data_IF_324726097203
#
_entry.id   IF_324726097203
#
_cell.length_a   1.000
_cell.length_b   1.000
_cell.length_c   1.000
_cell.angle_alpha   90.00
_cell.angle_beta   90.00
_cell.angle_gamma   90.00
#
_symmetry.space_group_name_H-M   'P 1'
#
loop_
_entity.id
_entity.type
_entity.pdbx_description
1 polymer ?
#
# COMPACT_ATOMS: atom_id res chain seq x y z
N UNK A 1 -11.18 -4.28 -17.28
CA UNK A 1 -10.37 -3.02 -16.32
C UNK A 1 -9.10 -3.47 -15.83
N UNK A 2 -8.58 -3.24 -14.91
CA UNK A 2 -6.98 -3.25 -14.54
C UNK A 2 -7.27 -4.02 -13.37
N UNK A 3 -6.85 -5.06 -13.34
CA UNK A 3 -6.90 -5.83 -11.61
C UNK A 3 -5.56 -6.11 -10.61
N UNK A 4 -5.76 -5.71 -9.90
CA UNK A 4 -4.63 -5.24 -8.71
C UNK A 4 -4.56 -6.50 -7.89
N UNK A 5 -2.92 -6.66 -7.92
CA UNK A 5 -3.14 -8.32 -7.39
C UNK A 5 -1.88 -7.83 -5.91
N UNK A 6 -2.68 -8.09 -5.15
CA UNK A 6 -1.75 -7.69 -3.63
C UNK A 6 -0.92 -8.76 -2.66
N UNK A 7 -0.26 -8.69 -2.29
CA UNK A 7 0.24 -9.82 -2.13
C UNK A 7 1.87 -9.54 -0.84
N UNK A 8 1.84 -9.84 0.44
CA UNK A 8 0.76 -11.56 0.67
C UNK A 8 -0.71 -10.70 1.42
N UNK A 9 -1.76 -11.58 1.56
CA UNK A 9 -2.86 -11.28 1.63
C UNK A 9 -2.47 -10.74 3.37
N UNK A 10 -1.78 -11.60 4.13
CA UNK A 10 -1.39 -10.73 5.53
C UNK A 10 -0.06 -11.22 6.11
N UNK A 11 0.52 -10.63 7.30
CA UNK A 11 1.63 -10.90 7.69
C UNK A 11 1.81 -10.81 9.21
N UNK A 12 2.43 -11.22 10.11
CA UNK A 12 2.71 -10.89 11.28
C UNK A 12 4.49 -10.97 11.33
N UNK A 13 4.27 -9.24 11.97
CA UNK A 13 5.48 -8.38 11.92
C UNK A 13 5.66 -7.67 13.66
N UNK A 14 6.99 -7.70 13.78
CA UNK A 14 7.19 -6.98 15.02
C UNK A 14 7.33 -5.30 14.90
N UNK A 15 7.26 -4.48 16.21
CA UNK A 15 7.85 -3.15 16.07
C UNK A 15 9.09 -3.14 15.48
N UNK A 16 9.54 -2.55 14.95
CA UNK A 16 10.84 -2.18 14.42
C UNK A 16 11.24 -2.62 12.88
N UNK A 17 10.16 -3.80 12.99
CA UNK A 17 10.22 -4.26 11.39
C UNK A 17 10.57 -3.48 10.13
N UNK A 18 11.38 -4.15 8.92
CA UNK A 18 11.02 -3.32 7.72
C UNK A 18 9.92 -4.26 6.83
N UNK A 19 8.69 -3.62 6.60
CA UNK A 19 7.76 -4.08 5.71
C UNK A 19 7.46 -3.88 4.59
N UNK A 20 7.39 -5.03 3.83
CA UNK A 20 7.01 -4.82 2.37
C UNK A 20 6.18 -5.47 1.71
N UNK A 21 5.01 -4.81 1.27
CA UNK A 21 3.31 -4.76 0.13
C UNK A 21 4.09 -4.80 -0.93
N UNK A 22 3.97 -5.79 -1.69
CA UNK A 22 3.81 -5.68 -3.17
C UNK A 22 2.38 -5.63 -4.04
N UNK A 23 2.33 -5.15 -4.85
CA UNK A 23 1.03 -4.95 -5.57
C UNK A 23 1.53 -5.07 -7.29
N UNK A 24 0.73 -5.70 -7.67
CA UNK A 24 1.31 -6.20 -9.41
C UNK A 24 -0.46 -5.99 -9.99
N UNK A 25 0.33 -5.03 -11.34
CA UNK A 25 -1.16 -4.41 -11.73
C UNK A 25 -0.77 -4.44 -13.77
N UNK A 26 -1.20 -3.73 -14.29
CA UNK A 26 -0.90 -3.31 -15.74
C UNK A 26 0.50 -1.80 -16.02
N UNK A 27 1.09 -2.03 -16.64
CA UNK A 27 1.77 -1.37 -16.87
C UNK A 27 1.55 0.29 -17.04
N UNK A 28 -0.11 0.27 -17.60
CA UNK A 28 -0.60 1.88 -17.43
C UNK A 28 -0.73 2.28 -16.20
N UNK A 29 -0.88 1.71 -15.47
CA UNK A 29 -0.73 2.01 -14.12
C UNK A 29 0.56 2.68 -13.33
N UNK A 30 1.19 2.56 -14.06
CA UNK A 30 2.72 3.02 -13.56
C UNK A 30 2.90 4.24 -12.68
N UNK A 31 2.41 5.21 -13.14
CA UNK A 31 2.35 6.32 -12.29
C UNK A 31 1.03 7.00 -11.79
N UNK A 32 0.14 5.67 -10.99
CA UNK A 32 -1.37 6.32 -10.94
C UNK A 32 -1.91 5.53 -9.66
N UNK A 33 -0.82 4.66 -8.99
CA UNK A 33 -1.14 3.99 -7.77
C UNK A 33 -0.84 4.45 -6.50
N UNK A 34 -2.07 4.11 -5.52
CA UNK A 34 -2.25 5.11 -4.19
C UNK A 34 -2.46 4.04 -3.21
N UNK A 35 -1.78 3.88 -2.07
CA UNK A 35 -1.58 3.31 -1.18
C UNK A 35 -2.36 3.77 0.04
N UNK A 36 -3.45 2.82 1.13
CA UNK A 36 -4.01 3.51 1.92
C UNK A 36 -3.99 2.65 3.13
N UNK A 37 -4.38 3.15 4.06
CA UNK A 37 -4.57 2.44 4.87
C UNK A 37 -5.53 2.52 6.24
N UNK A 38 -6.55 1.12 6.72
CA UNK A 38 -7.43 1.37 6.97
C UNK A 38 -7.18 0.55 8.20
N UNK A 39 -8.19 1.47 9.84
CA UNK A 39 -7.95 0.85 10.55
C UNK A 39 -9.51 0.56 11.09
N UNK A 40 -9.33 -0.92 11.81
CA UNK A 40 -11.01 -1.60 12.56
C UNK A 40 -11.79 -0.81 12.53
N UNK A 41 -12.99 -0.31 11.79
CA UNK A 41 -13.75 0.47 11.84
C UNK A 41 -14.08 2.30 11.61
N UNK A 42 -12.76 2.14 10.80
CA UNK A 42 -12.04 3.34 10.18
C UNK A 42 -11.98 3.64 9.00
N UNK A 43 -12.38 4.53 8.35
CA UNK A 43 -12.03 5.01 6.84
C UNK A 43 -10.88 4.51 6.50
N UNK A 44 -10.92 4.38 5.29
CA UNK A 44 -9.65 4.30 5.01
C UNK A 44 -8.27 5.74 4.82
N UNK A 45 -7.45 5.67 5.21
CA UNK A 45 -6.23 6.72 5.08
C UNK A 45 -5.69 6.97 3.55
N UNK A 46 -4.85 7.90 2.74
CA UNK A 46 -4.06 7.66 2.09
C UNK A 46 -3.07 8.07 2.69
N UNK A 47 -2.29 7.20 1.92
CA UNK A 47 -0.36 7.00 2.39
C UNK A 47 0.38 7.36 1.53
N UNK A 48 0.37 7.49 0.12
CA UNK A 48 0.72 7.58 -1.13
C UNK A 48 0.09 7.62 -2.24
N UNK A 49 0.09 8.44 -2.90
CA UNK A 49 -0.26 8.52 -4.72
C UNK A 49 0.55 8.67 -5.56
N UNK A 50 0.21 9.08 -6.94
CA UNK A 50 1.10 8.78 -8.05
C UNK A 50 2.35 7.56 -7.91
N UNK A 51 1.85 6.80 -7.24
CA UNK A 51 2.99 5.62 -7.30
C UNK A 51 3.89 5.81 -5.91
N UNK A 52 4.95 6.82 -5.39
CA UNK A 52 6.01 7.30 -4.76
C UNK A 52 5.72 8.29 -3.86
N UNK A 53 4.45 9.31 -4.33
CA UNK A 53 4.48 11.01 -3.48
C UNK A 53 3.81 10.66 -2.17
N UNK A 54 4.92 10.88 -0.85
CA UNK A 54 3.92 10.87 0.16
C UNK A 54 2.89 12.17 0.73
N UNK A 55 1.81 11.61 1.34
CA UNK A 55 0.64 12.56 1.64
C UNK A 55 1.24 13.80 2.92
N UNK A 56 0.77 14.17 2.37
CA UNK A 56 1.24 15.43 3.29
C UNK A 56 0.64 14.70 4.98
N UNK A 57 1.73 15.08 5.54
CA UNK A 57 1.43 14.84 7.21
C UNK A 57 1.35 12.98 7.72
N UNK A 58 1.91 12.41 6.77
CA UNK A 58 2.69 10.88 6.86
C UNK A 58 3.53 11.03 7.14
N UNK A 59 4.24 9.99 8.13
CA UNK A 59 5.67 9.39 8.56
C UNK A 59 6.33 9.48 7.21
N UNK A 60 7.34 9.79 7.63
CA UNK A 60 8.57 9.05 6.59
C UNK A 60 9.38 8.14 6.72
N UNK A 61 8.57 7.21 7.38
CA UNK A 61 9.44 5.54 7.35
C UNK A 61 8.32 4.82 6.23
N UNK A 62 6.68 5.22 5.93
CA UNK A 62 6.18 5.28 4.66
C UNK A 62 7.07 5.47 3.70
N UNK A 63 7.24 4.51 2.43
CA UNK A 63 7.54 5.21 1.21
C UNK A 63 6.91 3.84 0.12
N UNK A 64 6.51 4.54 -1.06
CA UNK A 64 6.35 3.91 -2.31
C UNK A 64 7.23 3.68 -3.59
N UNK A 65 6.97 2.68 -4.38
CA UNK A 65 8.07 2.69 -5.52
C UNK A 65 7.11 1.52 -6.49
N UNK A 66 8.11 1.74 -7.60
CA UNK A 66 7.28 0.99 -8.86
C UNK A 66 7.60 0.90 -10.06
N UNK A 67 8.05 -0.11 -10.64
CA UNK A 67 8.53 0.17 -12.39
C UNK A 67 7.12 -0.76 -12.75
N UNK A 68 7.26 -1.03 -14.71
CA UNK A 68 5.95 -1.96 -15.00
C UNK A 68 5.05 -2.41 -14.62
N UNK A 69 5.09 -3.06 -13.85
CA UNK A 69 3.48 -3.73 -13.39
C UNK A 69 3.67 -4.26 -11.69
N UNK A 70 5.08 -3.92 -11.10
CA UNK A 70 5.21 -4.17 -9.67
C UNK A 70 5.02 -2.83 -8.99
N UNK A 71 4.24 -2.93 -7.97
CA UNK A 71 4.55 -1.66 -7.15
C UNK A 71 4.44 -1.82 -5.64
N UNK A 72 5.29 -1.05 -4.73
CA UNK A 72 5.36 -1.46 -3.05
C UNK A 72 5.27 -0.91 -2.51
N UNK A 73 5.12 -0.84 -1.37
CA UNK A 73 4.67 -0.30 -0.45
C UNK A 73 5.78 -0.97 0.61
N UNK A 74 6.92 -0.05 1.49
CA UNK A 74 7.72 -0.29 2.40
C UNK A 74 7.75 0.39 3.67
N UNK A 75 7.37 0.13 4.75
CA UNK A 75 7.31 0.65 5.99
C UNK A 75 8.95 0.45 6.80
N UNK A 76 10.01 1.45 6.60
CA UNK A 76 11.17 1.15 6.74
C UNK A 76 11.59 0.53 8.12
N UNK A 77 10.42 1.07 9.48
CA UNK A 77 10.48 0.52 10.83
C UNK A 77 8.92 0.61 11.38
N UNK A 78 8.69 -0.89 11.64
CA UNK A 78 7.08 -0.67 11.79
C UNK A 78 6.81 -0.25 12.93
N UNK A 79 5.93 0.92 13.41
CA UNK A 79 5.36 1.38 14.73
C UNK A 79 4.29 0.63 15.27
N UNK A 80 3.83 0.43 16.23
CA UNK A 80 2.32 0.26 16.78
C UNK A 80 1.37 0.52 16.36
N UNK A 81 1.56 2.30 15.70
CA UNK A 81 0.05 2.46 15.07
C UNK A 81 -0.09 2.14 13.49
N UNK A 82 1.09 1.41 13.08
CA UNK A 82 1.00 1.00 11.94
C UNK A 82 0.68 -0.47 11.66
N UNK A 83 0.15 -1.17 12.67
CA UNK A 83 -0.85 -2.34 12.45
C UNK A 83 -2.21 -1.88 12.18
N UNK A 84 -2.42 -2.59 10.20
CA UNK A 84 -3.86 -2.49 10.11
C UNK A 84 -3.99 -2.58 8.78
N UNK A 85 -4.96 -2.84 7.83
CA UNK A 85 -5.08 -2.88 6.81
C UNK A 85 -4.50 -2.62 5.86
N UNK A 86 -3.53 -2.43 4.55
CA UNK A 86 -3.38 -1.69 3.65
C UNK A 86 -3.72 -2.52 2.34
N UNK A 87 -3.99 -1.18 1.23
CA UNK A 87 -4.71 -1.60 0.15
C UNK A 87 -4.19 -0.59 -1.04
N UNK A 88 -3.72 -1.21 -2.12
CA UNK A 88 -3.02 -0.32 -3.14
C UNK A 88 -4.38 -0.14 -4.00
N UNK A 89 -4.21 0.67 -4.75
CA UNK A 89 -5.44 1.38 -5.76
C UNK A 89 -4.54 1.66 -7.02
N UNK A 90 -4.98 1.31 -8.00
CA UNK A 90 -4.59 1.97 -9.55
C UNK A 90 -5.94 3.23 -10.03
N UNK A 91 -5.61 4.36 -10.04
CA UNK A 91 -6.44 5.55 -11.07
C UNK A 91 -6.20 5.97 -12.12
N UNK A 92 -5.65 4.60 -12.92
CA UNK A 92 -4.93 5.09 -14.49
C UNK A 92 -6.38 4.64 -15.25
N UNK A 93 -7.31 4.14 -15.37
CA UNK A 93 -8.44 3.51 -16.05
C UNK A 93 -9.64 3.33 -15.14
N UNK A 94 -10.97 3.96 -15.64
CA UNK A 94 -11.93 3.36 -14.63
C UNK A 94 -12.96 2.10 -15.51
N UNK A 95 -13.27 1.44 -14.36
CA UNK A 95 -13.15 2.06 -12.81
C UNK A 95 -12.23 1.94 -12.19
N UNK A 96 -11.30 2.91 -11.57
CA UNK A 96 -10.71 2.22 -10.51
C UNK A 96 -10.65 1.20 -9.22
N UNK A 97 -9.57 0.49 -9.19
CA UNK A 97 -9.79 -1.02 -9.06
C UNK A 97 -8.62 -0.68 -7.48
N UNK A 98 -8.88 -1.75 -6.51
CA UNK A 98 -7.97 -2.01 -5.56
C UNK A 98 -7.55 -3.17 -5.66
N UNK A 99 -6.13 -3.43 -4.83
CA UNK A 99 -6.20 -4.63 -4.25
C UNK A 99 -7.10 -5.63 -3.43
N UNK A 100 -6.75 -6.67 -2.79
CA UNK A 100 -7.35 -7.34 -2.12
C UNK A 100 -7.30 -7.07 -0.49
N UNK A 101 -6.26 -6.42 -0.16
CA UNK A 101 -5.99 -5.81 0.85
C UNK A 101 -4.69 -6.44 1.59
N UNK A 102 -3.95 -6.32 2.84
CA UNK A 102 -2.69 -6.73 3.06
C UNK A 102 -2.89 -6.26 4.84
N UNK A 103 -3.22 -7.55 5.24
CA UNK A 103 -3.16 -7.20 6.94
C UNK A 103 -2.24 -7.50 7.87
N UNK A 104 -2.01 -6.53 8.01
CA UNK A 104 -0.01 -6.07 8.83
C UNK A 104 -0.70 -6.61 10.80
N UNK A 105 -0.42 -7.55 11.11
CA UNK A 105 -0.88 -7.99 12.71
C UNK A 105 0.47 -8.37 13.25
N UNK A 106 0.33 -7.67 15.09
CA UNK A 106 1.63 -7.94 15.71
C UNK A 106 1.92 -9.47 15.83
N UNK A 107 3.47 -9.60 15.86
CA UNK A 107 3.44 -10.87 15.95
C UNK A 107 4.18 -11.23 17.47
#
# INVERSE_FOLDING_TARGET
DIQMTQSPSSLSASVGDRVTITCTGDKLAEKYVSWYQQKPGKAPKLLIYATSTLQSGVPSRFSGSGSGTDFTLTISSLQPEDFATYYCQQTALVPYTFGQGTKVEIK
#
